data_IF_954214061812
#
_entry.id   IF_954214061812
#
_cell.length_a   1.000
_cell.length_b   1.000
_cell.length_c   1.000
_cell.angle_alpha   90.00
_cell.angle_beta   90.00
_cell.angle_gamma   90.00
#
_symmetry.space_group_name_H-M   'P 1'
#
loop_
_entity.id
_entity.type
_entity.pdbx_description
1 polymer ?
#
# COMPACT_ATOMS: atom_id res chain seq x y z
N UNK A 1 -24.77 -0.40 -2.01
CA UNK A 1 -23.63 0.37 -1.96
C UNK A 1 -22.16 -0.74 -1.75
N UNK A 2 -22.04 -0.93 -3.28
CA UNK A 2 -20.56 -1.79 -3.19
C UNK A 2 -19.29 -1.38 -2.44
N UNK A 3 -18.86 -2.00 -1.22
CA UNK A 3 -17.80 -1.61 -0.86
C UNK A 3 -16.34 -1.58 -0.43
N UNK A 4 -16.52 -3.25 -1.63
CA UNK A 4 -15.46 -4.12 -2.20
C UNK A 4 -15.62 -4.63 -3.39
N UNK A 5 -14.83 -4.35 -4.22
CA UNK A 5 -14.92 -4.49 -5.83
C UNK A 5 -14.64 -6.29 -5.99
N UNK A 6 -16.23 -6.67 -5.87
CA UNK A 6 -15.53 -8.43 -6.31
C UNK A 6 -16.08 -8.26 -7.48
N UNK A 7 -15.06 -8.49 -8.65
CA UNK A 7 -15.51 -8.85 -9.81
C UNK A 7 -13.83 -9.14 -10.75
N UNK A 8 -14.16 -10.56 -11.29
CA UNK A 8 -12.59 -11.18 -11.72
C UNK A 8 -12.20 -10.69 -13.00
N UNK A 9 -12.76 -10.49 -13.62
CA UNK A 9 -12.54 -9.71 -14.65
C UNK A 9 -12.29 -8.47 -14.46
N UNK A 10 -12.35 -7.12 -13.70
CA UNK A 10 -11.90 -5.96 -12.93
C UNK A 10 -10.56 -6.22 -12.66
N UNK A 11 -9.52 -5.13 -13.32
CA UNK A 11 -8.75 -4.93 -13.04
C UNK A 11 -7.89 -4.77 -11.50
N UNK A 12 -9.15 -3.89 -10.93
CA UNK A 12 -8.52 -3.48 -9.38
C UNK A 12 -9.92 -4.74 -8.33
N UNK A 13 -9.74 -5.35 -8.74
CA UNK A 13 -10.85 -6.84 -8.14
C UNK A 13 -10.10 -6.97 -6.62
N UNK A 14 -11.13 -7.08 -5.79
CA UNK A 14 -10.67 -7.28 -4.18
C UNK A 14 -10.76 -5.97 -3.56
N UNK A 15 -10.25 -4.07 -3.79
CA UNK A 15 -10.08 -3.25 -3.81
C UNK A 15 -11.07 -2.84 -2.95
N UNK A 16 -10.82 -2.03 -1.85
CA UNK A 16 -12.31 -1.41 -0.60
C UNK A 16 -12.10 0.07 -1.03
N UNK A 17 -13.58 0.12 -1.91
CA UNK A 17 -13.69 1.68 -2.46
C UNK A 17 -13.98 2.65 -0.86
N UNK A 18 -13.79 3.70 -0.99
CA UNK A 18 -13.29 4.82 -0.06
C UNK A 18 -14.13 5.41 0.21
N UNK A 19 -15.15 5.78 -0.91
CA UNK A 19 -16.57 6.44 -0.96
C UNK A 19 -16.69 5.85 -2.54
N UNK A 20 -18.41 6.42 -2.16
CA UNK A 20 -19.10 5.35 -3.36
C UNK A 20 -18.61 4.43 -4.28
N UNK A 21 -18.00 5.17 -5.63
CA UNK A 21 -17.37 4.62 -6.40
C UNK A 21 -15.90 4.79 -6.51
N UNK A 22 -15.49 5.39 -5.67
CA UNK A 22 -14.11 5.94 -5.90
C UNK A 22 -13.22 4.98 -4.89
N UNK A 23 -12.17 4.77 -5.22
CA UNK A 23 -10.95 4.49 -4.13
C UNK A 23 -9.91 5.80 -3.95
N UNK A 24 -9.45 5.78 -3.08
CA UNK A 24 -8.06 6.79 -2.68
C UNK A 24 -7.32 5.96 -2.45
N UNK A 25 -5.68 5.98 -2.14
CA UNK A 25 -4.80 5.13 -1.46
C UNK A 25 -4.38 5.98 0.09
N UNK A 26 -4.77 7.26 0.39
CA UNK A 26 -4.46 7.81 1.13
C UNK A 26 -5.59 7.06 2.52
N UNK A 27 -4.37 6.86 3.30
CA UNK A 27 -5.42 6.46 4.66
C UNK A 27 -6.54 5.10 4.53
N UNK A 28 -6.31 4.75 3.37
CA UNK A 28 -7.14 2.93 2.95
C UNK A 28 -6.85 1.81 3.77
N UNK A 29 -7.30 1.91 5.00
CA UNK A 29 -7.04 0.88 6.33
C UNK A 29 -8.04 -0.15 6.51
N UNK A 30 -9.19 -0.60 5.01
CA UNK A 30 -10.04 -1.28 5.60
C UNK A 30 -9.73 -3.07 5.69
N UNK A 31 -8.76 -2.81 4.58
CA UNK A 31 -8.21 -4.31 5.00
C UNK A 31 -7.14 -4.22 6.51
N UNK A 32 -6.72 -3.70 7.09
CA UNK A 32 -5.78 -3.78 8.24
C UNK A 32 -7.30 -4.00 9.41
N UNK A 33 -8.28 -2.90 8.98
CA UNK A 33 -8.92 -2.80 10.18
C UNK A 33 -9.97 -4.21 10.29
N UNK A 34 -10.15 -4.41 9.25
CA UNK A 34 -10.81 -6.20 8.85
C UNK A 34 -10.38 -7.31 9.93
N UNK A 35 -8.84 -7.09 9.62
CA UNK A 35 -8.03 -8.19 9.97
C UNK A 35 -7.78 -8.22 11.85
N UNK A 36 -7.88 -6.67 11.97
CA UNK A 36 -8.40 -6.35 13.50
C UNK A 36 -9.27 -6.59 13.94
N UNK A 37 -10.54 -6.36 13.24
CA UNK A 37 -11.74 -7.24 13.60
C UNK A 37 -11.92 -8.65 13.92
N UNK A 38 -11.46 -9.32 12.61
CA UNK A 38 -11.20 -11.29 12.35
C UNK A 38 -10.79 -11.53 13.87
N UNK A 39 -9.57 -10.88 14.68
CA UNK A 39 -9.01 -11.10 15.96
C UNK A 39 -10.14 -11.31 17.27
N UNK A 40 -10.70 -10.27 16.53
CA UNK A 40 -11.67 -10.54 18.09
C UNK A 40 -13.27 -11.04 17.78
N UNK A 41 -13.91 -11.02 16.41
CA UNK A 41 -14.74 -11.73 15.94
C UNK A 41 -14.57 -13.14 15.67
N UNK A 42 -13.35 -13.47 15.21
CA UNK A 42 -12.93 -14.95 14.96
C UNK A 42 -14.22 -15.54 13.33
N UNK A 43 -14.72 -14.42 12.90
CA UNK A 43 -15.66 -14.70 12.05
C UNK A 43 -14.21 -14.62 10.27
N UNK A 44 -14.64 -16.15 10.13
CA UNK A 44 -13.51 -16.35 8.38
C UNK A 44 -14.30 -15.28 7.30
N UNK A 45 -15.38 -14.61 7.08
CA UNK A 45 -15.85 -14.11 5.95
C UNK A 45 -15.11 -12.58 6.25
N UNK A 46 -14.79 -12.25 7.43
CA UNK A 46 -13.79 -10.59 7.25
C UNK A 46 -12.45 -11.17 7.03
N UNK A 47 -12.12 -11.80 7.61
CA UNK A 47 -10.66 -13.01 6.77
C UNK A 47 -10.55 -12.62 5.50
N UNK A 48 -11.64 -13.29 5.07
CA UNK A 48 -11.90 -13.56 3.44
C UNK A 48 -11.84 -12.50 2.63
N UNK A 49 -12.44 -11.49 3.09
CA UNK A 49 -12.63 -10.24 2.42
C UNK A 49 -11.42 -9.39 2.55
N UNK A 50 -10.87 -9.27 3.46
CA UNK A 50 -9.39 -8.80 3.90
C UNK A 50 -8.53 -9.47 2.72
N UNK A 51 -8.36 -10.82 2.55
CA UNK A 51 -7.00 -11.61 1.87
C UNK A 51 -7.40 -11.17 0.22
N UNK A 52 -8.70 -10.56 0.01
CA UNK A 52 -9.57 -10.28 -1.28
C UNK A 52 -8.59 -9.30 -1.77
N UNK A 53 -8.44 -8.52 -0.97
CA UNK A 53 -7.91 -7.09 -1.29
C UNK A 53 -6.40 -7.50 -1.26
N UNK A 54 -5.66 -7.97 -0.37
CA UNK A 54 -4.14 -8.07 -0.30
C UNK A 54 -3.40 -9.45 -1.60
N UNK A 55 -4.36 -10.07 -1.88
CA UNK A 55 -3.87 -11.27 -2.97
C UNK A 55 -4.34 -10.55 -3.88
N UNK A 56 -5.01 -9.61 -4.47
CA UNK A 56 -5.22 -9.37 -5.81
C UNK A 56 -4.84 -7.98 -6.18
N UNK A 57 -5.35 -6.64 -5.29
CA UNK A 57 -5.52 -5.75 -5.82
C UNK A 57 -4.29 -5.06 -4.79
N UNK A 58 -3.64 -5.59 -3.94
CA UNK A 58 -1.90 -4.88 -3.82
C UNK A 58 -1.04 -5.44 -4.70
N UNK A 59 -1.61 -6.79 -4.94
CA UNK A 59 -0.28 -7.19 -5.71
C UNK A 59 -0.22 -6.59 -7.37
N UNK A 60 -1.07 -6.20 -7.43
CA UNK A 60 -1.43 -5.04 -9.05
C UNK A 60 -0.68 -3.73 -8.26
N UNK A 61 -1.09 -3.20 -7.07
CA UNK A 61 -0.66 -1.99 -6.36
C UNK A 61 1.08 -2.25 -7.42
N UNK A 62 1.59 -2.97 -5.94
CA UNK A 62 3.32 -3.41 -6.35
C UNK A 62 3.68 -3.79 -7.77
N UNK A 63 3.04 -4.17 -8.52
CA UNK A 63 3.54 -4.36 -9.82
C UNK A 63 3.61 -2.91 -10.52
N UNK A 64 2.44 -2.65 -10.73
CA UNK A 64 2.42 -1.26 -11.41
C UNK A 64 2.87 0.08 -10.94
N UNK A 65 3.85 0.08 -9.89
CA UNK A 65 3.83 1.42 -9.19
C UNK A 65 2.95 1.99 -8.85
N UNK A 66 2.54 1.33 -7.67
CA UNK A 66 1.47 1.81 -7.01
C UNK A 66 0.21 3.54 -7.93
N UNK A 67 -0.96 3.13 -7.41
CA UNK A 67 -1.93 4.09 -7.65
C UNK A 67 -2.30 5.23 -6.64
N UNK A 68 -3.11 6.67 -6.38
CA UNK A 68 -3.48 7.54 -5.31
C UNK A 68 -4.76 7.52 -5.59
N UNK A 69 -5.47 7.12 -6.73
CA UNK A 69 -6.80 7.01 -7.14
C UNK A 69 -7.46 6.68 -8.15
N UNK A 70 -8.86 5.93 -8.01
CA UNK A 70 -9.64 5.41 -8.97
C UNK A 70 -11.09 5.66 -8.85
N UNK A 71 -12.15 6.07 -9.74
CA UNK A 71 -13.36 5.42 -10.32
C UNK A 71 -13.71 4.51 -10.98
N UNK A 72 -14.64 3.67 -10.38
CA UNK A 72 -15.56 2.80 -11.22
C UNK A 72 -16.59 3.03 -11.44
N UNK A 73 -17.25 2.78 -12.51
CA UNK A 73 -18.78 2.63 -13.03
C UNK A 73 -19.28 0.90 -13.35
N UNK A 74 -20.55 0.83 -12.81
CA UNK A 74 -20.80 -0.36 -13.33
C UNK A 74 -21.43 -0.46 -14.39
N UNK A 75 -21.49 -1.09 -15.59
CA UNK A 75 -22.09 -1.07 -16.28
C UNK A 75 -22.76 -2.90 -16.65
N UNK A 76 -23.86 -3.04 -16.69
CA UNK A 76 -24.59 -4.33 -16.48
C UNK A 76 -24.20 -5.16 -15.22
N UNK A 77 -23.12 -6.23 -15.69
CA UNK A 77 -22.87 -7.03 -15.24
C UNK A 77 -21.31 -6.81 -14.34
N UNK A 78 -20.38 -5.88 -15.30
CA UNK A 78 -19.21 -5.75 -15.36
C UNK A 78 -18.75 -4.28 -14.62
N UNK A 79 -17.60 -4.52 -13.89
CA UNK A 79 -16.76 -3.29 -13.23
C UNK A 79 -15.83 -2.59 -14.02
N UNK A 80 -16.11 -1.36 -14.84
CA UNK A 80 -15.29 -0.60 -15.74
C UNK A 80 -14.38 0.46 -14.70
N UNK A 81 -12.68 0.65 -14.65
CA UNK A 81 -12.20 1.80 -14.77
C UNK A 81 -12.52 3.00 -15.53
N UNK A 82 -13.30 4.03 -14.86
CA UNK A 82 -13.31 5.37 -15.99
C UNK A 82 -12.65 6.51 -15.78
N UNK A 83 -11.81 6.57 -15.02
CA UNK A 83 -10.49 7.08 -14.14
C UNK A 83 -10.04 6.42 -13.08
N UNK A 84 -8.36 6.82 -13.42
CA UNK A 84 -7.29 6.71 -12.66
C UNK A 84 -6.15 7.64 -12.74
N UNK A 85 -5.31 7.53 -11.07
CA UNK A 85 -4.40 8.57 -11.09
C UNK A 85 -3.22 7.78 -10.21
N UNK A 86 -2.10 7.66 -10.51
CA UNK A 86 -1.22 7.52 -10.56
C UNK A 86 -0.73 7.82 -9.28
N UNK A 87 -0.99 9.61 -9.18
CA UNK A 87 -0.27 10.65 -7.91
C UNK A 87 -1.05 11.80 -7.61
N UNK A 88 -1.00 12.61 -6.83
CA UNK A 88 0.21 12.14 -6.18
C UNK A 88 0.32 10.71 -4.90
N UNK A 89 1.61 10.22 -4.52
CA UNK A 89 1.79 9.47 -4.03
C UNK A 89 2.59 9.77 -2.72
N UNK A 90 1.74 9.39 -1.18
CA UNK A 90 2.57 10.03 -0.41
C UNK A 90 2.69 8.69 0.41
N UNK A 91 3.55 8.94 2.09
CA UNK A 91 3.12 7.97 2.82
C UNK A 91 1.80 7.31 3.24
N UNK A 92 1.11 8.02 3.09
CA UNK A 92 -0.15 7.58 3.74
C UNK A 92 -0.99 6.41 2.45
N UNK A 93 -0.36 6.31 1.39
CA UNK A 93 -1.26 5.33 0.14
C UNK A 93 -0.22 3.98 0.69
N UNK A 94 1.04 4.16 1.82
CA UNK A 94 2.30 2.97 1.79
C UNK A 94 1.69 2.19 2.96
N UNK A 95 1.46 3.40 4.12
CA UNK A 95 1.72 3.01 5.66
C UNK A 95 -0.19 1.90 5.22
N UNK A 96 -1.22 1.58 5.05
CA UNK A 96 -1.78 0.82 5.45
C UNK A 96 -1.32 -0.39 4.74
N UNK A 97 -0.97 -0.47 3.61
CA UNK A 97 -0.49 -1.60 2.90
C UNK A 97 0.23 -2.20 3.84
N UNK A 98 1.42 -1.88 4.34
CA UNK A 98 2.48 -2.39 5.23
C UNK A 98 1.71 -2.87 6.42
N UNK A 99 0.79 -2.00 7.12
CA UNK A 99 -0.04 -2.63 8.55
C UNK A 99 -0.62 -3.79 7.92
N UNK A 100 -1.55 -3.80 6.66
CA UNK A 100 -2.23 -5.22 6.34
C UNK A 100 -2.31 -6.22 6.13
N UNK A 101 -0.30 -6.34 5.99
CA UNK A 101 0.31 -7.43 5.01
C UNK A 101 0.73 -8.01 6.67
N UNK A 102 1.71 -7.02 7.10
CA UNK A 102 2.23 -7.28 8.66
C UNK A 102 1.17 -7.93 9.33
N UNK A 103 -0.20 -7.67 10.05
CA UNK A 103 -1.19 -8.18 10.37
C UNK A 103 -1.79 -9.35 9.95
N UNK A 104 -2.12 -9.86 8.78
CA UNK A 104 -2.16 -10.83 8.11
C UNK A 104 -1.10 -11.97 8.27
N UNK A 105 0.20 -11.74 7.95
CA UNK A 105 1.58 -12.18 8.76
C UNK A 105 1.20 -12.83 10.31
N UNK A 106 0.40 -11.94 10.75
CA UNK A 106 0.63 -11.95 12.27
C UNK A 106 -0.50 -13.49 12.75
N UNK A 107 -1.40 -13.09 11.55
CA UNK A 107 -2.64 -13.79 12.05
C UNK A 107 -2.20 -15.68 11.10
N UNK A 108 -1.17 -15.55 10.09
CA UNK A 108 -1.55 -16.73 9.46
C UNK A 108 0.10 -17.57 9.66
N UNK A 109 1.20 -16.27 10.01
CA UNK A 109 2.29 -16.79 10.41
C UNK A 109 2.63 -17.10 8.59
N UNK A 110 2.71 -16.73 7.38
CA UNK A 110 2.61 -17.13 5.89
C UNK A 110 3.92 -15.64 5.65
N UNK A 111 4.95 -16.33 5.95
CA UNK A 111 6.27 -14.97 5.67
C UNK A 111 5.98 -13.98 4.38
N UNK A 112 5.26 -15.03 3.16
CA UNK A 112 5.01 -14.32 1.92
C UNK A 112 4.52 -12.38 1.95
N UNK A 113 3.96 -12.93 3.09
CA UNK A 113 2.67 -10.98 3.41
C UNK A 113 3.94 -10.24 4.35
N UNK A 114 4.76 -10.97 4.70
CA UNK A 114 5.71 -10.26 5.52
C UNK A 114 6.70 -9.70 4.82
N UNK A 115 6.94 -10.65 3.84
CA UNK A 115 7.81 -10.15 2.19
C UNK A 115 7.61 -9.09 1.60
N UNK A 116 5.78 -9.49 1.68
CA UNK A 116 5.50 -8.32 0.26
C UNK A 116 5.22 -6.59 1.59
N UNK A 117 5.21 -7.08 2.65
CA UNK A 117 5.46 -5.97 3.24
C UNK A 117 7.01 -4.71 3.12
N UNK A 118 7.68 -5.90 3.12
CA UNK A 118 8.83 -5.13 2.85
C UNK A 118 8.96 -4.64 1.73
N UNK A 119 8.57 -5.49 0.52
CA UNK A 119 8.88 -4.50 -0.82
C UNK A 119 7.75 -3.34 -1.24
N UNK A 120 6.61 -3.49 -0.44
CA UNK A 120 5.91 -1.68 0.22
C UNK A 120 6.54 -0.84 0.50
N UNK A 121 7.50 -1.23 1.64
CA UNK A 121 7.81 -0.08 2.38
C UNK A 121 9.25 0.30 1.53
N UNK A 122 9.65 -0.37 0.34
CA UNK A 122 10.77 -0.07 -0.53
C UNK A 122 10.65 1.01 -1.57
N UNK A 123 9.10 1.33 -1.23
CA UNK A 123 8.62 2.84 -1.94
C UNK A 123 9.27 3.90 -0.94
N UNK A 124 9.53 4.14 0.26
CA UNK A 124 10.66 5.18 0.93
C UNK A 124 11.88 4.91 0.30
N UNK A 125 12.67 4.01 0.34
CA UNK A 125 14.10 3.58 -0.28
C UNK A 125 14.41 4.46 -1.93
N UNK A 126 13.04 4.07 -2.87
CA UNK A 126 13.40 5.00 -4.03
C UNK A 126 12.65 3.77 -4.92
N UNK A 127 12.47 2.82 -4.53
CA UNK A 127 11.25 1.76 -5.45
C UNK A 127 9.80 2.50 -5.59
N UNK A 128 9.93 3.37 -6.04
CA UNK A 128 8.89 4.80 -6.50
C UNK A 128 8.72 4.90 -7.59
N UNK A 129 7.75 5.82 -8.23
CA UNK A 129 7.75 5.95 -10.22
C UNK A 129 8.48 7.03 -9.87
N UNK A 130 9.27 7.31 -8.80
CA UNK A 130 10.23 8.81 -9.43
C UNK A 130 11.94 8.51 -9.15
N UNK A 131 11.90 6.75 -8.89
CA UNK A 131 13.28 6.75 -7.98
C UNK A 131 14.14 7.32 -7.20
N UNK A 132 13.25 7.34 -6.50
CA UNK A 132 13.76 8.40 -5.31
C UNK A 132 13.46 8.44 -4.01
N UNK A 133 14.48 8.96 -3.06
CA UNK A 133 14.45 8.49 -1.75
C UNK A 133 13.64 9.27 -0.78
N UNK A 134 12.93 8.89 -0.16
CA UNK A 134 11.48 9.40 0.36
C UNK A 134 11.61 10.26 1.65
N UNK A 135 12.71 9.59 2.41
CA UNK A 135 12.92 9.54 4.08
C UNK A 135 14.61 10.09 4.03
N UNK A 136 14.60 11.09 4.74
CA UNK A 136 16.68 11.15 5.31
C UNK A 136 16.39 10.58 6.74
N UNK A 137 17.36 9.46 6.67
CA UNK A 137 17.33 8.49 7.75
C UNK A 137 19.04 9.38 9.08
N UNK A 138 19.25 10.52 8.43
CA UNK A 138 19.85 11.12 9.80
C UNK A 138 19.39 12.56 10.43
N UNK A 139 17.91 13.16 9.64
CA UNK A 139 17.04 14.06 10.29
C UNK A 139 15.81 12.81 10.61
N UNK A 140 15.20 11.90 10.19
CA UNK A 140 14.35 11.42 10.47
C UNK A 140 12.95 11.90 9.84
N UNK A 141 13.06 12.87 8.46
CA UNK A 141 12.15 13.44 8.53
C UNK A 141 11.92 12.55 6.71
N UNK A 142 10.22 12.98 6.63
CA UNK A 142 9.93 12.25 5.30
C UNK A 142 9.31 13.34 4.46
N UNK A 143 9.64 13.38 2.65
CA UNK A 143 9.09 13.89 1.85
C UNK A 143 7.83 13.60 1.56
N UNK A 144 6.53 15.04 1.55
CA UNK A 144 4.96 15.09 1.59
C UNK A 144 5.06 14.16 0.71
N UNK A 145 5.55 13.73 -0.85
CA UNK A 145 4.76 12.76 -1.81
C UNK A 145 5.86 13.56 -2.75
N UNK A 146 5.16 12.50 -4.25
CA UNK A 146 5.78 12.42 -5.51
C UNK A 146 4.30 12.62 -6.04
N UNK A 147 4.57 14.26 -6.79
CA UNK A 147 3.66 14.69 -7.65
C UNK A 147 3.35 14.21 -9.46
N UNK A 148 4.87 13.43 -9.83
CA UNK A 148 4.72 12.90 -11.07
C UNK A 148 6.52 12.09 -10.65
N UNK A 149 6.77 11.62 -11.82
CA UNK A 149 8.02 10.57 -11.99
C UNK A 149 9.29 11.89 -11.92
N UNK A 150 9.15 12.93 -12.29
CA UNK A 150 10.09 14.06 -12.00
C UNK A 150 10.50 15.02 -11.01
N UNK A 151 8.94 15.31 -10.07
CA UNK A 151 8.46 16.35 -9.18
C UNK A 151 8.10 15.52 -7.85
N UNK A 152 9.27 15.76 -7.28
CA UNK A 152 8.97 15.34 -5.22
C UNK A 152 8.65 16.28 -4.40
N UNK A 153 7.72 16.63 -3.75
CA UNK A 153 7.54 17.77 -2.81
C UNK A 153 8.34 17.08 -1.50
N UNK A 154 9.15 18.25 -1.68
CA UNK A 154 10.69 18.02 -0.24
C UNK A 154 10.14 18.49 0.72
N UNK A 155 8.33 19.12 0.96
CA UNK A 155 8.20 19.91 2.24
C UNK A 155 7.93 18.40 3.33
N UNK A 156 7.97 19.29 4.62
CA UNK A 156 7.96 17.93 5.14
C UNK A 156 6.81 17.86 6.25
N UNK A 157 5.56 17.33 6.25
CA UNK A 157 4.96 17.51 7.45
C UNK A 157 4.45 16.73 8.48
N UNK A 158 3.75 16.53 9.59
CA UNK A 158 3.31 15.62 10.38
C UNK A 158 3.26 14.19 9.81
N UNK A 159 2.06 14.42 8.74
CA UNK A 159 1.41 13.07 8.33
C UNK A 159 2.71 12.14 7.57
N UNK A 160 3.37 13.18 6.44
CA UNK A 160 4.40 11.91 5.98
C UNK A 160 5.44 11.15 7.06
N UNK A 161 6.09 12.31 7.83
CA UNK A 161 6.62 11.91 8.63
C UNK A 161 6.18 10.75 9.97
N UNK A 162 5.03 10.97 10.28
CA UNK A 162 4.54 9.88 11.28
C UNK A 162 4.46 8.73 10.65
N UNK A 163 3.83 8.50 9.28
CA UNK A 163 3.34 7.32 8.43
C UNK A 163 4.30 6.80 7.79
N UNK A 164 5.49 7.72 7.53
CA UNK A 164 6.94 7.03 7.13
C UNK A 164 7.40 6.21 8.46
N UNK A 165 7.44 6.96 9.84
CA UNK A 165 8.57 6.44 10.46
C UNK A 165 7.50 4.85 11.31
N UNK A 166 6.00 5.35 11.30
CA UNK A 166 5.44 3.96 11.69
C UNK A 166 5.54 2.88 10.62
N UNK A 167 5.81 3.32 9.50
CA UNK A 167 5.88 2.11 8.73
C UNK A 167 7.41 1.16 8.54
N UNK A 168 8.69 2.11 8.87
CA UNK A 168 10.11 1.75 9.27
C UNK A 168 10.07 0.90 10.92
N UNK A 169 8.81 1.43 11.42
CA UNK A 169 9.25 0.77 13.02
C UNK A 169 8.41 -1.00 12.86
N UNK A 170 7.17 -0.57 11.96
CA UNK A 170 6.62 -2.11 11.78
C UNK A 170 7.51 -3.12 11.30
N UNK A 171 8.02 -2.64 9.69
CA UNK A 171 9.13 -3.46 9.29
C UNK A 171 10.25 -3.71 10.03
N UNK A 172 11.04 -2.88 10.65
CA UNK A 172 12.11 -3.50 11.46
C UNK A 172 11.98 -4.30 12.74
N UNK A 173 10.88 -4.53 13.16
CA UNK A 173 10.48 -5.20 14.46
C UNK A 173 10.00 -7.03 13.66
N UNK A 174 10.04 -7.13 12.10
CA UNK A 174 9.81 -7.98 11.58
C UNK A 174 10.76 -8.84 10.74
N UNK A 175 11.41 -9.72 11.19
CA UNK A 175 12.51 -9.84 10.37
C UNK A 175 12.58 -10.74 8.90
N UNK A 176 11.17 -11.33 8.12
CA UNK A 176 10.97 -11.17 6.93
C UNK A 176 11.03 -10.31 6.11
N UNK A 177 10.63 -9.03 7.00
CA UNK A 177 9.83 -7.83 6.08
C UNK A 177 11.01 -6.83 6.26
N UNK A 178 12.13 -6.97 7.14
CA UNK A 178 13.45 -6.00 6.94
C UNK A 178 14.08 -6.58 6.54
N UNK A 179 14.47 -7.74 6.37
CA UNK A 179 15.48 -8.21 5.03
C UNK A 179 14.90 -8.13 3.37
N UNK A 180 13.52 -8.09 3.46
CA UNK A 180 13.10 -7.86 2.16
C UNK A 180 13.62 -6.41 1.94
N UNK A 181 12.94 -5.16 2.56
CA UNK A 181 13.11 -3.99 2.62
C UNK A 181 14.58 -3.55 2.62
N UNK A 182 15.58 -4.17 3.01
CA UNK A 182 17.63 -4.07 2.78
C UNK A 182 17.67 -4.70 1.27
N UNK A 183 17.04 -5.35 0.99
CA UNK A 183 17.36 -5.98 -0.33
C UNK A 183 16.90 -5.08 -1.42
N UNK A 184 17.17 -4.04 -1.14
CA UNK A 184 17.60 -3.03 -2.45
C UNK A 184 18.75 -3.23 -3.01
N UNK A 185 18.59 -3.79 -4.24
CA UNK A 185 19.68 -3.83 -5.35
C UNK A 185 20.29 -1.84 -5.31
N UNK A 186 21.48 -2.09 -4.39
CA UNK A 186 22.32 -0.50 -4.20
C UNK A 186 23.10 0.04 -5.57
N UNK A 187 22.90 -0.92 -6.11
CA UNK A 187 23.29 -0.75 -7.79
C UNK A 187 22.42 0.55 -8.59
N UNK A 188 21.26 0.18 -8.12
CA UNK A 188 19.86 2.02 -9.08
C UNK A 188 20.71 3.35 -8.41
N UNK A 189 21.38 3.01 -6.84
CA UNK A 189 21.64 4.41 -6.92
C UNK A 189 23.21 5.33 -6.77
N UNK A 190 23.60 4.05 -7.60
CA UNK A 190 25.42 4.80 -7.97
C UNK A 190 25.13 4.66 -9.52
N UNK A 191 24.73 4.85 -10.66
CA UNK A 191 24.24 4.63 -11.77
C UNK A 191 23.25 5.76 -12.03
N UNK A 192 23.45 7.37 -11.75
CA UNK A 192 22.59 8.61 -12.71
C UNK A 192 23.42 9.83 -11.84
#
# INVERSE_FOLDING_TARGET
MMMQLNDKECEFNGAFLSWQNTWHGWGNSQAYALLKAYRVLNEESIKTSALLELNNFYERLIENGFLSYFKVQKHHNQIEIVESSKYSQIAYNIRPMVFALLEVYNITLDSSYAIKAGQVAQWFVGRNPACAIMYNPHSGIFYDGIENEKLINKNSGAESTIEGLLSLLKISLNPFALKEFENTDQSLFEKR
#
